data_IF_134692114794
#
_entry.id   IF_134692114794
#
_cell.length_a   1.000
_cell.length_b   1.000
_cell.length_c   1.000
_cell.angle_alpha   90.00
_cell.angle_beta   90.00
_cell.angle_gamma   90.00
#
_symmetry.space_group_name_H-M   'P 1'
#
loop_
_entity.id
_entity.type
_entity.pdbx_description
1 polymer ?
#
# COMPACT_ATOMS: atom_id res chain seq x y z
N UNK A 1 -3.34 15.33 -31.00
CA UNK A 1 -3.03 15.23 -29.89
C UNK A 1 -3.45 14.47 -29.16
N UNK A 2 -3.42 13.25 -28.68
CA UNK A 2 -3.89 12.16 -27.69
C UNK A 2 -4.48 12.99 -26.48
N UNK A 3 -5.40 12.82 -26.19
CA UNK A 3 -5.96 13.24 -25.19
C UNK A 3 -6.72 12.00 -23.89
N UNK A 4 -5.31 12.23 -22.66
CA UNK A 4 -4.96 11.35 -21.78
C UNK A 4 -6.26 11.53 -21.07
N UNK A 5 -7.86 10.29 -21.01
CA UNK A 5 -8.67 10.36 -20.11
C UNK A 5 -7.78 9.66 -18.68
N UNK A 6 -7.85 10.75 -18.00
CA UNK A 6 -7.50 10.37 -16.39
C UNK A 6 -8.00 9.48 -15.09
N UNK A 7 -9.51 8.92 -15.72
CA UNK A 7 -9.82 8.39 -14.79
C UNK A 7 -10.71 7.41 -15.33
N UNK A 8 -10.31 6.26 -15.40
CA UNK A 8 -11.23 5.08 -15.44
C UNK A 8 -11.65 4.54 -14.42
N UNK A 9 -12.88 4.54 -14.35
CA UNK A 9 -13.89 3.75 -12.84
C UNK A 9 -13.55 2.07 -12.79
N UNK A 10 -12.18 2.11 -13.39
CA UNK A 10 -11.83 0.49 -13.21
C UNK A 10 -10.89 0.30 -12.35
N UNK A 11 -11.30 -0.59 -11.42
CA UNK A 11 -10.10 -1.15 -10.24
C UNK A 11 -8.73 -1.57 -10.56
N UNK A 12 -7.54 -0.95 -10.41
CA UNK A 12 -6.35 -1.45 -10.81
C UNK A 12 -5.70 -2.03 -9.32
N UNK A 13 -6.64 -2.80 -8.69
CA UNK A 13 -6.05 -3.26 -7.01
C UNK A 13 -5.61 -4.94 -7.60
N UNK A 14 -5.01 -5.03 -6.83
CA UNK A 14 -4.62 -6.47 -6.84
C UNK A 14 -3.82 -7.17 -5.46
N UNK A 15 -4.43 -8.63 -5.45
CA UNK A 15 -4.00 -9.44 -4.23
C UNK A 15 -2.82 -10.24 -4.36
N UNK A 16 -1.95 -10.57 -3.65
CA UNK A 16 -0.43 -11.56 -3.90
C UNK A 16 -1.16 -12.84 -4.12
N UNK A 17 -2.22 -13.30 -4.14
CA UNK A 17 -2.58 -14.45 -4.49
C UNK A 17 -1.67 -15.61 -4.28
N UNK A 18 -1.63 -16.51 -5.12
CA UNK A 18 -0.86 -18.09 -5.08
C UNK A 18 0.49 -17.21 -5.78
N UNK A 19 0.73 -16.61 -6.41
CA UNK A 19 1.88 -16.00 -7.24
C UNK A 19 3.02 -15.29 -5.93
N UNK A 20 2.80 -15.08 -5.15
CA UNK A 20 3.83 -15.02 -3.77
C UNK A 20 4.38 -16.42 -3.63
N UNK A 21 3.86 -17.74 -3.69
CA UNK A 21 4.70 -18.84 -3.55
C UNK A 21 5.69 -18.99 -4.59
N UNK A 22 5.79 -18.46 -5.42
CA UNK A 22 7.11 -18.40 -6.45
C UNK A 22 8.00 -17.51 -6.02
N UNK A 23 7.44 -16.59 -5.24
CA UNK A 23 8.66 -15.78 -4.74
C UNK A 23 9.83 -16.77 -3.66
N UNK A 24 10.81 -16.09 -4.29
CA UNK A 24 11.81 -17.86 -3.19
C UNK A 24 12.62 -16.89 -2.02
N UNK A 25 12.62 -15.26 -2.73
CA UNK A 25 13.53 -14.92 -1.45
C UNK A 25 12.65 -14.00 -0.27
N UNK A 26 13.12 -14.35 0.87
CA UNK A 26 12.06 -14.09 1.84
C UNK A 26 12.05 -12.78 1.93
N UNK A 27 12.85 -11.79 1.92
CA UNK A 27 13.11 -10.38 2.15
C UNK A 27 11.82 -9.69 0.94
N UNK A 28 12.20 -10.24 -0.29
CA UNK A 28 11.30 -9.83 -1.16
C UNK A 28 9.55 -10.37 -1.03
N UNK A 29 10.02 -11.45 -0.63
CA UNK A 29 8.27 -12.06 -0.02
C UNK A 29 7.64 -11.17 1.22
N UNK A 30 8.51 -10.45 2.24
CA UNK A 30 7.88 -9.87 2.66
C UNK A 30 7.94 -8.55 2.84
N UNK A 31 8.58 -7.65 1.97
CA UNK A 31 8.64 -6.61 1.02
C UNK A 31 6.59 -6.55 0.66
N UNK A 32 6.73 -7.50 -0.25
CA UNK A 32 4.87 -7.59 -0.94
C UNK A 32 4.30 -7.64 0.36
N UNK A 33 4.56 -8.50 1.13
CA UNK A 33 3.25 -8.73 2.25
C UNK A 33 3.37 -7.36 3.00
N UNK A 34 4.18 -6.57 3.45
CA UNK A 34 3.68 -4.94 3.28
C UNK A 34 3.37 -4.17 3.35
N UNK A 35 3.52 -4.30 1.48
CA UNK A 35 3.16 -3.90 0.78
C UNK A 35 1.24 -3.73 0.67
N UNK A 36 1.20 -5.36 0.91
CA UNK A 36 -0.84 -5.44 0.50
C UNK A 36 -0.94 -5.15 1.79
N UNK A 37 -0.79 -5.34 3.12
CA UNK A 37 -1.27 -4.59 4.40
C UNK A 37 -1.41 -3.48 4.74
N UNK A 38 -0.19 -2.70 4.28
CA UNK A 38 0.21 -1.63 4.85
C UNK A 38 -0.19 -0.26 3.40
N UNK A 39 -0.60 -0.92 1.83
CA UNK A 39 -0.50 -0.16 0.88
C UNK A 39 0.92 0.67 0.64
N UNK A 40 1.95 -0.18 1.21
CA UNK A 40 3.64 0.78 1.81
C UNK A 40 3.62 0.83 -0.35
N UNK A 41 4.56 2.01 -0.63
CA UNK A 41 5.36 1.94 -1.74
C UNK A 41 6.63 0.80 -1.75
N UNK A 42 6.54 0.63 -3.04
CA UNK A 42 7.97 -0.65 -3.31
C UNK A 42 8.93 -0.11 -2.33
N UNK A 43 9.89 1.02 -2.10
CA UNK A 43 10.82 1.61 -1.39
C UNK A 43 10.80 2.31 -0.13
N UNK A 44 9.02 2.12 -0.06
CA UNK A 44 9.21 1.92 1.67
C UNK A 44 8.98 0.55 2.26
N UNK A 45 8.68 0.02 1.59
CA UNK A 45 8.64 -1.83 2.68
C UNK A 45 10.31 -2.39 1.92
N UNK A 46 10.87 -1.99 0.89
CA UNK A 46 12.25 -2.36 1.12
C UNK A 46 12.81 -2.18 2.20
N UNK A 47 12.84 -0.84 2.65
CA UNK A 47 13.98 0.05 3.11
C UNK A 47 12.83 0.03 4.35
N UNK A 48 11.91 -0.79 4.86
CA UNK A 48 11.32 -0.95 5.87
C UNK A 48 11.86 -1.56 7.34
N UNK A 49 12.19 -0.96 8.30
CA UNK A 49 13.05 -1.40 9.54
C UNK A 49 11.58 -1.19 10.56
N UNK A 50 11.34 -2.74 10.91
CA UNK A 50 10.26 -3.60 11.29
C UNK A 50 10.33 -2.73 13.42
N UNK A 51 11.54 -2.25 13.68
CA UNK A 51 12.09 -2.18 15.21
C UNK A 51 11.71 -0.77 15.57
N UNK A 52 11.59 -0.04 13.99
CA UNK A 52 11.70 1.72 14.35
C UNK A 52 10.15 1.79 13.61
N UNK A 53 9.83 0.71 13.49
CA UNK A 53 8.41 1.24 12.39
C UNK A 53 7.36 0.91 12.92
N UNK A 54 7.43 0.06 13.67
CA UNK A 54 6.12 -0.80 14.63
C UNK A 54 6.14 0.14 15.90
N UNK A 55 4.57 0.94 16.46
CA UNK A 55 4.64 1.84 17.15
C UNK A 55 3.87 1.15 17.87
N UNK A 56 2.86 0.08 17.96
CA UNK A 56 2.07 -0.66 18.73
C UNK A 56 0.49 -0.94 17.86
N UNK A 57 0.53 0.85 18.15
CA UNK A 57 -0.94 0.93 17.20
C UNK A 57 -0.95 1.77 15.72
N UNK A 58 0.43 1.85 15.20
CA UNK A 58 0.53 2.25 14.04
C UNK A 58 2.30 1.51 13.71
N UNK A 59 2.20 1.91 12.03
CA UNK A 59 3.65 2.06 11.79
C UNK A 59 3.88 3.86 10.97
N UNK A 60 5.03 3.93 11.65
CA UNK A 60 6.00 4.88 11.32
C UNK A 60 7.28 4.83 10.50
N UNK A 61 6.80 5.86 9.07
CA UNK A 61 7.59 5.52 8.13
C UNK A 61 8.49 7.09 8.01
N UNK A 62 9.84 6.72 8.23
CA UNK A 62 11.02 7.73 7.74
C UNK A 62 11.14 8.84 6.72
N UNK A 63 11.10 9.89 6.80
CA UNK A 63 10.90 10.89 5.42
C UNK A 63 11.97 10.12 4.61
N UNK A 64 13.18 9.45 4.70
CA UNK A 64 14.73 9.13 4.00
C UNK A 64 13.77 7.80 3.21
N UNK A 65 12.63 6.96 3.57
CA UNK A 65 12.36 6.20 2.93
C UNK A 65 11.11 6.67 1.87
N UNK A 66 10.37 7.26 2.36
CA UNK A 66 8.82 7.96 1.61
C UNK A 66 9.37 9.10 -0.06
N UNK A 67 8.45 9.22 -0.68
CA UNK A 67 8.95 9.73 -1.78
C UNK A 67 8.72 11.27 -0.90
N UNK A 68 9.81 11.98 -1.24
CA UNK A 68 9.64 13.63 -1.26
C UNK A 68 10.00 13.84 0.27
N UNK A 69 10.37 12.81 1.20
CA UNK A 69 10.75 13.14 1.83
C UNK A 69 10.05 13.08 3.52
N UNK A 70 9.25 12.88 3.40
CA UNK A 70 8.45 13.35 4.19
C UNK A 70 7.31 11.94 4.93
N UNK A 71 7.59 12.28 6.43
CA UNK A 71 7.45 11.17 7.27
C UNK A 71 5.72 11.19 7.01
N UNK A 72 5.37 9.74 7.23
CA UNK A 72 3.43 9.30 7.39
C UNK A 72 3.65 8.12 8.22
N UNK A 73 2.23 8.04 9.10
CA UNK A 73 1.92 6.66 9.54
C UNK A 73 0.63 6.18 9.23
N UNK A 74 0.44 4.52 9.28
CA UNK A 74 -0.31 3.85 8.95
C UNK A 74 -0.69 3.24 10.14
N UNK A 75 -2.85 3.23 10.44
CA UNK A 75 -2.53 2.91 11.65
C UNK A 75 -2.82 1.07 11.36
N UNK A 76 -2.32 0.27 12.31
CA UNK A 76 -2.70 -1.05 12.56
C UNK A 76 -4.33 -1.17 13.13
N UNK A 77 -4.90 -1.75 12.10
CA UNK A 77 -6.67 -1.89 12.18
C UNK A 77 -6.78 -3.55 12.19
N UNK A 78 -5.92 -4.83 11.27
CA UNK A 78 -5.93 -5.51 11.26
C UNK A 78 -5.54 -7.06 11.95
N UNK A 79 -5.58 -8.08 12.57
CA UNK A 79 -4.62 -9.40 12.63
C UNK A 79 -3.88 -9.82 11.85
N UNK A 80 -3.96 -9.55 10.00
CA UNK A 80 -2.73 -9.94 9.34
C UNK A 80 -2.40 -8.42 9.22
N UNK A 81 -2.29 -7.23 9.93
CA UNK A 81 -1.28 -6.86 9.60
C UNK A 81 -0.23 -6.14 10.86
N UNK A 82 -0.86 -6.64 11.74
CA UNK A 82 0.13 -7.24 12.97
C UNK A 82 0.76 -8.55 12.42
N UNK A 83 0.46 -9.64 12.08
CA UNK A 83 0.91 -10.72 11.89
C UNK A 83 2.18 -10.11 11.24
N UNK A 84 2.24 -9.65 9.72
CA UNK A 84 2.93 -9.26 9.01
C UNK A 84 4.11 -8.15 9.75
N UNK A 85 3.80 -7.70 10.57
CA UNK A 85 4.69 -6.85 11.78
C UNK A 85 5.49 -7.88 12.08
N UNK A 86 4.97 -9.06 12.76
CA UNK A 86 5.70 -10.54 13.56
C UNK A 86 6.76 -10.59 13.15
N UNK A 87 6.35 -11.20 11.40
CA UNK A 87 6.91 -11.57 10.83
C UNK A 87 8.45 -10.84 10.26
N UNK A 88 7.87 -9.79 9.55
CA UNK A 88 8.68 -8.47 9.52
C UNK A 88 9.97 -8.61 10.79
N UNK A 89 9.47 -8.58 11.89
CA UNK A 89 10.36 -8.56 13.23
C UNK A 89 11.30 -9.76 13.16
N UNK A 90 11.01 -11.13 13.18
CA UNK A 90 11.48 -12.47 12.73
C UNK A 90 12.58 -12.19 11.91
N UNK A 91 12.06 -11.76 10.31
CA UNK A 91 13.23 -12.06 9.71
C UNK A 91 14.23 -10.77 9.45
N UNK A 92 13.97 -9.63 9.75
CA UNK A 92 15.12 -8.58 9.93
C UNK A 92 15.36 -8.02 11.42
N UNK A 93 14.71 -8.61 11.90
CA UNK A 93 15.37 -8.08 13.93
C UNK A 93 15.68 -6.29 13.54
N UNK A 94 16.47 -5.88 13.58
CA UNK A 94 16.94 -4.44 14.30
C UNK A 94 16.99 -4.08 12.74
N UNK A 95 17.97 -4.54 11.62
CA UNK A 95 17.80 -4.40 10.41
C UNK A 95 16.75 -3.93 9.35
N UNK A 96 17.29 -3.95 8.35
CA UNK A 96 15.74 -3.63 7.09
C UNK A 96 15.91 -4.67 6.90
N UNK A 97 14.74 -4.42 5.63
CA UNK A 97 14.35 -5.20 4.56
C UNK A 97 14.93 -5.65 3.40
N UNK A 98 16.49 -5.02 3.59
CA UNK A 98 17.27 -4.68 2.91
C UNK A 98 18.20 -6.02 3.21
N UNK A 99 19.13 -7.44 3.07
CA UNK A 99 19.88 -7.99 3.43
C UNK A 99 20.87 -7.69 4.11
N UNK A 100 21.57 -7.98 4.77
CA UNK A 100 22.85 -7.08 5.32
C UNK A 100 24.32 -6.68 4.23
N UNK A 101 23.75 -8.15 3.85
CA UNK A 101 25.18 -8.16 2.76
C UNK A 101 24.75 -7.89 1.32
N UNK A 102 23.57 -6.35 0.98
CA UNK A 102 23.22 -6.11 0.24
C UNK A 102 22.83 -4.50 0.19
N UNK A 103 23.06 -3.89 -1.18
CA UNK A 103 22.77 -2.12 -0.90
C UNK A 103 21.37 -1.95 -1.48
N UNK A 104 21.01 -1.05 -1.27
CA UNK A 104 19.42 -0.87 -1.98
C UNK A 104 18.75 -1.54 -2.97
N UNK A 105 19.95 -1.14 -4.15
CA UNK A 105 19.47 -1.04 -4.96
C UNK A 105 20.14 -2.46 -5.90
N UNK A 106 20.80 -3.12 -5.21
CA UNK A 106 20.97 -4.85 -5.29
C UNK A 106 19.64 -5.44 -5.02
N UNK A 107 19.25 -5.03 -3.54
CA UNK A 107 17.98 -5.84 -3.04
C UNK A 107 16.46 -4.97 -4.32
N UNK A 108 16.36 -4.15 -4.93
CA UNK A 108 15.58 -3.67 -5.69
C UNK A 108 15.64 -4.61 -6.73
N UNK A 109 16.61 -4.63 -7.39
CA UNK A 109 17.00 -5.48 -8.49
C UNK A 109 16.45 -7.35 -7.78
N UNK A 110 16.42 -7.59 -7.29
CA UNK A 110 16.28 -8.92 -6.82
C UNK A 110 14.93 -9.28 -6.30
N UNK A 111 13.95 -7.83 -5.91
CA UNK A 111 12.78 -7.68 -6.05
C UNK A 111 11.86 -7.64 -8.00
N UNK A 112 12.54 -6.60 -7.94
CA UNK A 112 12.23 -7.07 -9.76
C UNK A 112 12.45 -8.17 -10.37
N UNK A 113 13.25 -8.57 -10.18
CA UNK A 113 13.27 -10.20 -10.94
C UNK A 113 12.38 -10.75 -10.17
N UNK A 114 12.48 -11.06 -9.16
CA UNK A 114 11.69 -12.08 -8.75
C UNK A 114 9.81 -11.86 -8.79
N UNK A 115 9.45 -10.61 -8.73
CA UNK A 115 8.05 -10.14 -9.04
C UNK A 115 7.88 -10.76 -10.72
N UNK A 116 9.10 -10.56 -11.67
CA UNK A 116 9.18 -10.61 -12.90
C UNK A 116 9.06 -11.90 -13.15
N UNK A 117 9.66 -12.91 -13.07
CA UNK A 117 9.75 -14.39 -12.63
C UNK A 117 7.96 -15.26 -11.99
N UNK A 118 7.82 -14.60 -11.39
CA UNK A 118 6.50 -15.04 -10.85
C UNK A 118 5.30 -14.34 -11.47
N UNK A 119 5.76 -13.51 -12.80
CA UNK A 119 4.49 -13.05 -13.61
C UNK A 119 3.94 -11.78 -12.30
N UNK A 120 4.49 -11.58 -11.75
CA UNK A 120 3.67 -10.14 -10.73
C UNK A 120 4.24 -9.21 -11.74
N UNK A 121 3.30 -8.07 -12.45
CA UNK A 121 3.38 -6.94 -12.67
C UNK A 121 2.89 -6.01 -12.05
N UNK A 122 2.90 -4.55 -11.95
CA UNK A 122 1.83 -3.51 -11.31
C UNK A 122 1.94 -3.55 -10.34
N UNK A 123 3.02 -3.78 -9.41
CA UNK A 123 2.59 -3.93 -7.70
C UNK A 123 2.22 -2.62 -6.86
N UNK A 124 1.78 -1.35 -7.93
CA UNK A 124 1.34 -0.76 -7.49
C UNK A 124 0.02 -1.03 -7.08
N UNK A 125 -0.60 -1.89 -7.64
CA UNK A 125 -1.76 -2.76 -7.49
C UNK A 125 -2.18 -3.02 -5.85
N UNK A 126 -1.40 -3.70 -5.04
CA UNK A 126 -1.57 -3.80 -3.88
C UNK A 126 -1.91 -2.84 -2.99
N UNK A 127 -1.60 -1.22 -3.65
CA UNK A 127 -1.70 -0.18 -2.63
C UNK A 127 -3.00 0.17 -2.96
N UNK A 128 -3.88 0.30 -4.39
CA UNK A 128 -4.65 0.17 -4.66
C UNK A 128 -5.79 -0.67 -3.88
N UNK A 129 -5.57 -1.84 -3.84
CA UNK A 129 -6.46 -2.84 -2.63
C UNK A 129 -6.52 -2.31 -1.10
N UNK A 130 -5.03 -1.81 -0.78
CA UNK A 130 -5.30 -1.80 1.10
C UNK A 130 -6.24 -0.53 0.48
N UNK A 131 -5.95 0.29 0.16
CA UNK A 131 -7.14 1.87 -0.02
C UNK A 131 -8.00 1.74 -0.68
N UNK A 132 -8.97 0.61 -1.00
CA UNK A 132 -10.40 0.12 -1.27
C UNK A 132 -11.17 -0.57 -0.52
N UNK A 133 -9.86 -1.31 0.39
CA UNK A 133 -10.36 -2.44 1.41
C UNK A 133 -10.54 -0.88 2.50
N UNK A 134 -9.62 -0.13 3.00
CA UNK A 134 -9.63 0.87 4.00
C UNK A 134 -10.80 1.51 3.98
N UNK A 135 -11.54 2.43 2.57
CA UNK A 135 -12.49 3.26 2.43
C UNK A 135 -13.64 2.19 2.93
N UNK A 136 -13.55 1.22 2.26
CA UNK A 136 -14.95 -0.09 2.77
C UNK A 136 -15.22 -0.05 4.27
N UNK A 137 -13.54 -0.38 5.01
CA UNK A 137 -13.42 -0.05 6.78
C UNK A 137 -14.72 0.78 7.28
N UNK A 138 -13.92 2.51 6.59
CA UNK A 138 -14.50 4.07 6.88
C UNK A 138 -15.59 3.88 6.78
N UNK A 139 -16.06 3.38 5.60
CA UNK A 139 -17.21 3.63 5.13
C UNK A 139 -18.49 2.58 5.00
N UNK A 140 -18.49 1.70 5.53
CA UNK A 140 -19.06 0.12 5.29
C UNK A 140 -19.54 0.14 4.10
N UNK A 141 -19.37 0.62 3.17
CA UNK A 141 -19.20 0.65 1.44
C UNK A 141 -17.61 0.69 0.50
N UNK A 142 -18.07 0.12 -0.49
CA UNK A 142 -16.96 -0.09 -1.59
C UNK A 142 -17.02 1.29 -2.34
N UNK A 143 -15.62 1.93 -2.81
CA UNK A 143 -15.55 3.04 -3.41
C UNK A 143 -15.89 2.82 -4.95
N UNK A 144 -16.52 3.62 -5.58
CA UNK A 144 -16.95 3.50 -6.37
C UNK A 144 -16.11 2.67 -8.01
N UNK A 145 -14.45 2.87 -7.71
CA UNK A 145 -13.63 2.52 -8.64
C UNK A 145 -13.86 0.73 -8.46
N UNK A 146 -14.36 0.21 -7.39
CA UNK A 146 -14.63 -1.15 -6.86
C UNK A 146 -16.00 -1.42 -7.10
N UNK A 147 -16.92 -0.85 -7.92
CA UNK A 147 -18.52 -1.10 -8.23
C UNK A 147 -19.10 -0.49 -7.15
N UNK A 148 -18.95 0.72 -6.44
CA UNK A 148 -19.83 1.02 -4.92
C UNK A 148 -20.31 2.47 -5.69
N UNK A 149 -21.35 2.93 -4.90
CA UNK A 149 -22.08 3.65 -5.59
C UNK A 149 -21.17 5.35 -6.25
N UNK A 150 -21.57 6.03 -7.19
CA UNK A 150 -20.87 6.81 -7.53
C UNK A 150 -21.01 8.25 -6.58
N UNK A 151 -20.27 9.56 -6.58
CA UNK A 151 -21.03 10.43 -5.45
C UNK A 151 -22.10 11.07 -5.62
N UNK A 152 -22.10 10.89 -7.19
CA UNK A 152 -24.01 11.27 -6.81
C UNK A 152 -25.13 10.66 -6.46
N UNK A 153 -24.89 9.49 -6.31
CA UNK A 153 -25.22 8.42 -5.82
C UNK A 153 -25.64 8.53 -4.17
N UNK A 154 -24.89 9.12 -3.99
CA UNK A 154 -24.84 9.47 -2.18
C UNK A 154 -25.42 10.43 -1.78
N UNK A 155 -26.57 10.10 -0.64
CA UNK A 155 -27.01 11.17 -0.07
C UNK A 155 -25.91 12.03 0.95
N UNK A 156 -26.96 12.87 1.23
CA UNK A 156 -25.98 13.91 2.19
C UNK A 156 -24.92 13.44 3.25
N UNK A 157 -25.45 12.75 3.89
CA UNK A 157 -24.15 12.08 5.22
C UNK A 157 -23.57 11.45 4.45
N UNK A 158 -23.57 10.33 3.30
CA UNK A 158 -22.76 9.45 3.08
C UNK A 158 -21.47 10.57 2.10
N UNK A 159 -22.12 11.49 1.82
CA UNK A 159 -20.70 12.59 1.46
C UNK A 159 -20.00 13.13 1.81
N UNK A 160 -20.33 13.44 3.36
CA UNK A 160 -19.54 13.55 4.74
C UNK A 160 -18.11 11.83 4.86
N UNK A 161 -19.09 11.05 4.82
CA UNK A 161 -18.46 10.17 5.11
C UNK A 161 -17.22 9.73 4.37
N UNK A 162 -17.55 9.83 2.29
CA UNK A 162 -16.89 9.65 1.57
C UNK A 162 -15.61 10.58 1.83
N UNK A 163 -15.96 11.58 1.99
CA UNK A 163 -15.20 13.02 1.54
C UNK A 163 -13.98 12.79 2.90
N UNK A 164 -14.41 12.21 4.26
CA UNK A 164 -13.21 12.17 5.53
C UNK A 164 -12.69 10.88 5.41
N UNK A 165 -13.16 9.84 4.61
CA UNK A 165 -12.38 8.04 4.42
C UNK A 165 -11.47 8.74 3.07
N UNK A 166 -11.51 9.27 2.40
CA UNK A 166 -10.63 10.07 1.57
C UNK A 166 -9.71 10.67 1.45
N UNK A 167 -9.84 11.89 3.02
CA UNK A 167 -8.86 12.59 3.58
C UNK A 167 -8.20 11.70 4.54
N UNK A 168 -8.34 10.59 5.16
CA UNK A 168 -7.80 9.78 5.96
C UNK A 168 -6.87 8.64 5.62
N UNK A 169 -7.34 8.10 4.38
CA UNK A 169 -6.58 7.27 3.48
C UNK A 169 -5.44 8.14 2.72
N UNK A 170 -5.89 9.51 2.53
CA UNK A 170 -4.83 10.07 1.74
C UNK A 170 -3.69 10.60 2.61
N UNK A 171 -3.85 10.59 3.97
CA UNK A 171 -2.58 11.05 4.79
C UNK A 171 -2.30 9.83 5.21
N UNK A 172 -2.83 8.81 5.38
CA UNK A 172 -2.17 7.23 5.28
C UNK A 172 -1.02 6.83 4.38
N UNK A 173 -1.53 7.26 3.06
CA UNK A 173 -0.80 6.82 2.19
C UNK A 173 0.07 8.06 1.72
N UNK A 174 -0.10 8.90 2.12
CA UNK A 174 1.36 10.36 1.95
C UNK A 174 0.69 10.71 0.63
N UNK A 175 -0.50 10.88 0.34
CA UNK A 175 -0.90 11.82 -0.80
C UNK A 175 -1.15 13.44 -1.09
N UNK A 176 -0.65 13.92 -1.12
CA UNK A 176 -0.78 15.39 -0.88
C UNK A 176 -1.41 16.10 -2.20
N UNK A 177 -1.14 15.36 -3.46
CA UNK A 177 -2.51 15.97 -4.44
C UNK A 177 -3.64 15.77 -4.38
N UNK A 178 -4.41 15.99 -4.18
CA UNK A 178 -6.21 15.93 -4.43
C UNK A 178 -6.47 14.75 -5.44
N UNK A 179 -5.96 15.41 -6.85
CA UNK A 179 -6.23 14.70 -7.53
C UNK A 179 -5.73 13.29 -8.11
N UNK A 180 -4.84 12.64 -7.20
CA UNK A 180 -4.42 11.39 -7.01
C UNK A 180 -5.49 10.61 -6.55
N UNK A 181 -6.33 10.81 -5.45
CA UNK A 181 -7.03 9.63 -4.85
C UNK A 181 -8.46 9.77 -5.69
N UNK A 182 -8.44 10.65 -6.93
CA UNK A 182 -9.36 9.78 -7.78
C UNK A 182 -9.43 8.97 -8.59
N UNK A 183 -7.90 8.62 -9.15
CA UNK A 183 -7.45 7.45 -9.62
C UNK A 183 -7.89 6.42 -9.33
N UNK A 184 -7.80 6.20 -7.49
CA UNK A 184 -7.75 5.28 -7.16
C UNK A 184 -9.25 4.95 -5.99
N UNK A 185 -10.00 5.75 -6.08
CA UNK A 185 -11.37 5.47 -5.35
C UNK A 185 -12.17 5.44 -6.38
N UNK A 186 -11.61 5.96 -8.03
CA UNK A 186 -12.82 7.03 -8.49
C UNK A 186 -13.65 7.89 -8.39
N UNK A 187 -14.38 8.79 -8.99
CA UNK A 187 -15.29 9.79 -9.01
C UNK A 187 -16.49 9.02 -9.49
#
# INVERSE_FOLDING_TARGET
>A
MAERRYVTNISKAQELGTSLEQITDAHVRMSLQLQAAFGLRREEAIKFQPSYADRGDHIALKGSWTKGGRERTVPITTTEQRDALHAAHHLAGTGSLIPANKTYIQQRHVYDGQCKAAGLSHMHGLRHQYEQSRYETLTGRPPPAAGGPLVTELSPTQRIEDRHARQTIRRELGHERVQITAIYLGS
#
